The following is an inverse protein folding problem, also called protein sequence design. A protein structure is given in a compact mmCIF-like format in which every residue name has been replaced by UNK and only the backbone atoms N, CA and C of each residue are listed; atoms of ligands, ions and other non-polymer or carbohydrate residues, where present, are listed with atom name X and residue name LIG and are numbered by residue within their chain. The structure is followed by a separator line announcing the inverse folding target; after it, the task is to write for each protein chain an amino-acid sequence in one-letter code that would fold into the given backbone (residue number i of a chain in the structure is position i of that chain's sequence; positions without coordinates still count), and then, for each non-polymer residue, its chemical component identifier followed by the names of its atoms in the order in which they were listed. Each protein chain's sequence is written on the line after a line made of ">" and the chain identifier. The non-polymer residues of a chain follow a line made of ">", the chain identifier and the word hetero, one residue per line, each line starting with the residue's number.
data_IF_317434999670
#
_entry.id   IF_317434999670
#
_cell.length_a   1.000
_cell.length_b   1.000
_cell.length_c   1.000
_cell.angle_alpha   90.00
_cell.angle_beta   90.00
_cell.angle_gamma   90.00
#
_symmetry.space_group_name_H-M   'P 1'
#
loop_
_entity.id
_entity.type
_entity.pdbx_description
1 polymer ?
#
# COMPACT_ATOMS: atom_id res chain seq x y z
N UNK A 1 26.13 -8.00 -5.95
CA UNK A 1 24.26 -7.15 -5.70
C UNK A 1 24.24 -6.68 -4.08
N UNK A 2 24.37 -7.08 -2.94
CA UNK A 2 24.03 -6.63 -1.86
C UNK A 2 25.08 -5.56 -1.82
N UNK A 3 26.59 -5.55 -2.10
CA UNK A 3 27.93 -4.12 -2.33
C UNK A 3 27.53 -3.02 -3.31
N UNK A 4 27.03 -3.70 -3.89
CA UNK A 4 26.77 -2.50 -5.17
C UNK A 4 25.58 -1.66 -4.76
N UNK A 5 24.53 -2.15 -4.00
CA UNK A 5 22.99 -1.63 -3.57
C UNK A 5 23.25 -0.45 -2.85
N UNK A 6 24.69 -0.94 -1.41
CA UNK A 6 25.45 -0.18 -0.88
C UNK A 6 25.99 1.39 -1.51
N UNK A 7 26.34 1.45 -2.41
CA UNK A 7 26.93 2.28 -2.93
C UNK A 7 26.01 3.34 -3.55
N UNK A 8 24.37 3.16 -3.73
CA UNK A 8 23.43 4.25 -4.35
C UNK A 8 23.31 4.88 -3.39
N UNK A 9 23.57 6.43 -3.08
CA UNK A 9 22.98 7.70 -2.40
C UNK A 9 21.22 7.12 -2.31
N UNK A 10 20.87 7.52 -1.18
CA UNK A 10 19.75 7.88 -0.96
C UNK A 10 18.79 8.96 -2.10
N UNK A 11 19.80 10.30 -1.98
CA UNK A 11 19.62 11.33 -2.78
C UNK A 11 19.04 10.57 -4.40
N UNK A 12 20.46 10.03 -4.63
CA UNK A 12 20.10 9.41 -6.71
C UNK A 12 18.87 8.49 -6.05
N UNK A 13 18.47 8.14 -5.28
CA UNK A 13 17.26 6.73 -5.58
C UNK A 13 16.01 7.24 -5.41
N UNK A 14 16.26 8.75 -4.34
CA UNK A 14 14.65 9.44 -4.50
C UNK A 14 14.62 9.86 -5.61
N UNK A 15 15.77 10.78 -6.26
CA UNK A 15 15.32 11.45 -7.76
C UNK A 15 15.14 10.56 -8.89
N UNK A 16 15.55 9.16 -9.08
CA UNK A 16 14.99 8.63 -9.70
C UNK A 16 13.26 7.90 -9.97
N UNK A 17 12.73 8.15 -8.50
CA UNK A 17 11.67 7.72 -8.47
C UNK A 17 10.73 8.61 -8.04
N UNK A 18 10.86 9.59 -8.54
CA UNK A 18 10.27 11.15 -8.81
C UNK A 18 9.44 10.83 -10.03
N UNK A 19 9.80 10.56 -10.82
CA UNK A 19 9.26 9.71 -12.27
C UNK A 19 8.05 8.71 -12.31
N UNK A 20 7.75 7.79 -11.39
CA UNK A 20 7.22 6.91 -10.96
C UNK A 20 5.68 7.61 -10.63
N UNK A 21 4.51 6.68 -10.92
CA UNK A 21 3.57 6.74 -9.93
C UNK A 21 3.30 7.01 -8.59
N UNK A 22 2.81 7.96 -7.91
CA UNK A 22 3.01 8.02 -6.29
C UNK A 22 2.60 6.72 -5.92
N UNK A 23 1.65 5.33 -6.21
CA UNK A 23 1.96 3.83 -5.62
C UNK A 23 3.08 3.25 -5.90
N UNK A 24 3.65 3.54 -7.54
CA UNK A 24 4.62 2.47 -7.48
C UNK A 24 6.11 3.27 -6.82
N UNK A 25 6.38 4.50 -6.33
CA UNK A 25 7.24 5.05 -5.76
C UNK A 25 6.92 4.53 -4.29
N UNK A 26 5.85 4.48 -3.72
CA UNK A 26 5.65 3.65 -2.48
C UNK A 26 6.48 2.37 -2.26
N UNK A 27 5.70 1.87 -2.89
CA UNK A 27 5.90 0.08 -3.22
C UNK A 27 7.93 0.00 -3.41
N UNK A 28 8.30 1.19 -4.27
CA UNK A 28 9.86 1.07 -4.51
C UNK A 28 10.51 1.36 -3.44
N UNK A 29 10.49 2.64 -2.25
CA UNK A 29 11.00 3.11 -1.29
C UNK A 29 11.03 1.89 -0.22
N UNK A 30 9.95 1.13 0.05
CA UNK A 30 9.57 0.03 0.87
C UNK A 30 10.63 -0.55 0.56
N UNK A 31 10.47 -1.48 -0.87
CA UNK A 31 12.18 -2.43 -1.39
C UNK A 31 13.03 -1.66 -1.10
N UNK A 32 13.43 -0.43 -1.42
CA UNK A 32 14.75 -0.23 -1.28
C UNK A 32 14.91 -0.29 0.17
N UNK A 33 14.43 0.69 1.41
CA UNK A 33 14.45 0.66 2.68
C UNK A 33 14.87 -0.96 3.23
N UNK A 34 14.16 -1.79 2.72
CA UNK A 34 14.11 -3.40 3.13
C UNK A 34 15.67 -3.84 2.93
N UNK A 35 16.05 -3.76 1.63
CA UNK A 35 17.22 -4.15 0.77
C UNK A 35 18.76 -3.77 1.71
N UNK A 36 18.53 -2.00 1.85
CA UNK A 36 19.67 -1.62 3.27
C UNK A 36 19.43 -2.36 4.60
N UNK A 37 18.34 -2.87 5.47
CA UNK A 37 18.48 -3.50 6.52
C UNK A 37 18.90 -5.38 6.67
N UNK A 38 19.52 -5.46 7.74
CA UNK A 38 20.11 -6.60 8.06
C UNK A 38 19.22 -7.52 8.01
N UNK A 39 17.72 -7.22 8.80
CA UNK A 39 16.38 -7.71 8.79
C UNK A 39 15.22 -6.74 8.69
N UNK A 40 14.30 -7.68 7.96
CA UNK A 40 13.32 -6.95 7.41
C UNK A 40 11.87 -7.03 8.52
N UNK A 41 12.07 -8.17 9.29
CA UNK A 41 11.25 -7.93 10.68
C UNK A 41 10.71 -6.63 11.48
N UNK A 42 9.86 -6.08 11.92
CA UNK A 42 9.95 -5.00 12.13
C UNK A 42 10.27 -3.57 11.65
N UNK A 43 9.62 -3.95 10.09
CA UNK A 43 9.74 -2.43 9.03
C UNK A 43 8.85 -2.17 9.49
N UNK A 44 8.39 -0.51 9.17
CA UNK A 44 7.80 0.29 9.39
C UNK A 44 6.95 0.84 8.37
N UNK A 45 5.97 0.45 7.88
CA UNK A 45 5.02 0.52 6.89
C UNK A 45 4.37 2.16 6.94
N UNK A 46 4.27 2.65 5.63
CA UNK A 46 3.26 3.83 5.57
C UNK A 46 1.65 3.42 5.88
N UNK A 47 0.82 4.33 6.07
CA UNK A 47 -0.92 3.73 6.14
C UNK A 47 -1.24 4.29 4.92
N UNK A 48 -0.65 4.70 3.43
CA UNK A 48 -0.92 4.53 2.24
C UNK A 48 -0.97 3.05 2.01
N UNK A 49 0.81 3.05 2.14
CA UNK A 49 0.99 1.53 1.66
C UNK A 49 0.20 0.25 2.12
N UNK A 50 -0.07 0.55 3.58
CA UNK A 50 -0.91 -0.68 4.04
C UNK A 50 -2.12 -0.89 3.92
N UNK A 51 -2.81 0.15 3.28
CA UNK A 51 -4.27 0.07 2.76
C UNK A 51 -4.32 -0.28 1.29
N UNK A 52 -3.27 0.22 0.43
CA UNK A 52 -2.60 -0.67 -0.87
C UNK A 52 -2.46 -2.04 -0.94
N UNK A 53 -1.73 -2.51 0.40
CA UNK A 53 -1.70 -4.16 0.34
C UNK A 53 -3.15 -4.29 0.99
N UNK A 54 -3.88 -3.80 1.83
CA UNK A 54 -5.32 -4.50 2.12
C UNK A 54 -5.42 -4.45 0.54
N UNK A 55 -5.90 -3.85 -0.07
CA UNK A 55 -6.46 -3.74 -1.33
C UNK A 55 -6.47 -5.06 -2.02
N UNK A 56 -5.01 -5.06 -2.22
CA UNK A 56 -4.69 -5.79 -3.17
C UNK A 56 -5.05 -7.70 -2.95
N UNK A 57 -4.49 -7.37 -1.40
CA UNK A 57 -5.04 -8.55 -0.34
C UNK A 57 -6.53 -9.42 -0.75
N UNK A 58 -6.95 -7.99 -0.43
CA UNK A 58 -8.61 -8.36 -1.33
C UNK A 58 -8.65 -8.98 -2.33
N UNK A 59 -8.30 -8.54 -3.48
CA UNK A 59 -8.57 -8.52 -4.93
C UNK A 59 -7.63 -10.24 -5.15
N UNK A 60 -6.76 -10.62 -4.58
CA UNK A 60 -6.03 -11.95 -4.73
C UNK A 60 -5.24 -12.02 -3.55
N UNK A 61 -5.59 -12.65 -2.17
CA UNK A 61 -5.39 -13.26 -1.14
C UNK A 61 -4.09 -14.27 -1.60
N UNK A 62 -4.19 -15.23 -2.76
CA UNK A 62 -3.06 -16.45 -3.28
C UNK A 62 -1.75 -15.12 -3.30
N UNK A 63 -2.08 -14.94 -4.48
CA UNK A 63 -0.97 -14.19 -5.42
C UNK A 63 -0.33 -12.86 -4.28
N UNK A 64 -1.11 -12.21 -3.07
CA UNK A 64 -0.32 -11.50 -2.15
C UNK A 64 0.75 -12.39 -1.37
N UNK A 65 -0.09 -13.85 -1.29
CA UNK A 65 0.97 -14.01 0.00
C UNK A 65 2.46 -15.21 -0.73
N UNK A 66 1.59 -15.12 -1.96
CA UNK A 66 2.81 -15.60 -3.14
C UNK A 66 3.93 -15.06 -3.35
N UNK A 67 3.73 -13.04 -3.40
CA UNK A 67 4.66 -12.34 -3.53
C UNK A 67 5.26 -11.85 -2.62
N UNK A 68 4.70 -12.01 -1.08
CA UNK A 68 5.27 -12.07 0.28
C UNK A 68 6.21 -12.94 0.53
N UNK A 69 6.50 -14.09 0.11
CA UNK A 69 6.88 -15.50 -0.15
C UNK A 69 8.42 -15.28 -0.67
N UNK A 70 7.70 -15.48 -1.91
CA UNK A 70 8.89 -15.11 -2.75
C UNK A 70 9.89 -13.60 -2.80
N UNK A 71 9.35 -12.85 -1.96
CA UNK A 71 10.22 -11.30 -1.61
C UNK A 71 10.32 -10.07 -2.66
N UNK A 72 9.27 -10.90 -3.75
CA UNK A 72 8.94 -9.93 -4.55
C UNK A 72 8.80 -8.15 -4.11
N UNK A 73 8.18 -8.27 -2.84
CA UNK A 73 7.61 -7.04 -3.12
C UNK A 73 7.57 -6.80 -1.13
N UNK A 74 7.68 -5.56 -0.72
CA UNK A 74 7.82 -5.44 0.74
C UNK A 74 6.57 -5.78 1.21
N UNK A 75 5.80 -6.93 1.68
CA UNK A 75 4.63 -6.58 1.74
C UNK A 75 3.79 -7.50 3.68
N UNK A 76 3.30 -6.63 3.83
CA UNK A 76 3.05 -6.67 5.20
C UNK A 76 2.23 -8.13 5.29
N UNK A 77 2.38 -8.50 6.97
CA UNK A 77 1.95 -9.92 7.28
C UNK A 77 0.39 -10.10 7.56
N UNK A 78 -0.47 -10.83 7.52
CA UNK A 78 -1.93 -10.95 8.24
C UNK A 78 -1.70 -10.15 9.72
N UNK A 79 -1.03 -10.73 10.81
CA UNK A 79 -0.64 -9.82 11.68
C UNK A 79 -0.46 -8.60 11.63
N UNK A 80 0.30 -7.91 10.65
CA UNK A 80 0.31 -6.68 10.65
C UNK A 80 -0.87 -6.04 9.99
N UNK A 81 -1.43 -6.07 9.18
CA UNK A 81 -2.63 -6.25 9.02
C UNK A 81 -3.89 -5.23 9.77
N UNK A 82 -3.76 -6.81 10.75
CA UNK A 82 -5.15 -6.33 11.84
C UNK A 82 -4.47 -5.52 13.21
N UNK A 83 -3.45 -5.12 13.74
CA UNK A 83 -2.26 -4.08 14.52
C UNK A 83 -3.39 -2.87 13.27
N UNK A 84 -2.66 -2.43 12.46
CA UNK A 84 -3.33 -1.05 11.44
C UNK A 84 -4.84 -0.75 11.16
N UNK A 85 -5.30 -1.95 10.93
CA UNK A 85 -6.91 -1.96 10.99
C UNK A 85 -7.82 -2.74 12.32
N UNK A 86 -7.67 -1.80 13.28
CA UNK A 86 -8.56 -1.97 14.43
C UNK A 86 -9.95 -2.29 14.01
N UNK A 87 -10.65 -2.86 14.08
CA UNK A 87 -11.97 -3.16 13.52
C UNK A 87 -12.66 -2.52 15.07
N UNK A 88 -13.04 -1.66 15.19
CA UNK A 88 -13.84 -1.45 16.36
C UNK A 88 -15.19 -2.76 16.09
N UNK A 89 -16.23 -2.69 16.89
CA UNK A 89 -17.33 -3.68 17.42
C UNK A 89 -17.99 -2.18 17.69
N UNK A 90 -18.18 -1.68 16.69
CA UNK A 90 -19.63 -0.85 16.71
C UNK A 90 -20.33 0.11 15.66
N UNK A 91 -21.18 0.88 15.52
CA UNK A 91 -21.68 2.01 14.91
C UNK A 91 -20.68 3.02 14.96
N UNK A 92 -19.91 3.20 13.44
CA UNK A 92 -18.78 4.10 13.19
C UNK A 92 -19.44 5.44 12.62
N UNK A 93 -20.12 6.24 13.22
CA UNK A 93 -20.48 7.77 12.36
C UNK A 93 -19.43 8.30 11.60
N UNK A 94 -17.94 8.30 11.89
CA UNK A 94 -17.23 8.58 10.54
C UNK A 94 -17.49 8.07 9.64
N UNK A 95 -17.56 6.56 9.22
CA UNK A 95 -18.11 5.86 8.10
C UNK A 95 -18.98 6.57 7.85
N UNK A 96 -20.16 6.95 8.97
CA UNK A 96 -21.63 6.83 7.86
C UNK A 96 -21.66 8.17 6.96
N UNK A 97 -20.82 9.53 7.67
CA UNK A 97 -20.48 10.71 7.62
C UNK A 97 -20.07 10.71 6.43
N UNK A 98 -18.94 10.05 5.95
CA UNK A 98 -18.26 9.88 4.89
C UNK A 98 -18.69 9.41 3.78
N UNK A 99 -20.13 8.34 4.07
CA UNK A 99 -20.60 7.44 3.04
C UNK A 99 -21.85 8.20 2.45
N UNK A 100 -22.37 9.49 3.30
CA UNK A 100 -23.21 10.52 2.77
C UNK A 100 -22.58 11.43 2.30
N UNK A 101 -21.78 11.97 2.61
CA UNK A 101 -20.64 13.15 1.41
C UNK A 101 -20.24 12.22 0.25
N UNK A 102 -20.20 10.65 0.06
CA UNK A 102 -19.84 10.06 -1.13
C UNK A 102 -21.35 9.74 -1.61
N UNK A 103 -22.47 9.80 -1.28
CA UNK A 103 -24.31 9.46 -2.18
C UNK A 103 -24.31 10.74 -2.56
N UNK A 104 -23.51 11.75 -2.88
CA UNK A 104 -23.61 13.01 -3.42
C UNK A 104 -23.27 12.85 -4.83
N UNK A 105 -21.63 11.80 -5.41
CA UNK A 105 -21.11 11.60 -6.05
C UNK A 105 -21.63 10.14 -7.34
N UNK A 106 -22.59 9.63 -6.93
CA UNK A 106 -23.36 8.52 -7.64
C UNK A 106 -25.03 9.41 -7.96
N UNK A 107 -25.15 10.28 -7.76
CA UNK A 107 -26.20 11.09 -8.60
C UNK A 107 -25.54 11.82 -10.10
N UNK A 108 -24.14 11.60 -10.29
CA UNK A 108 -23.73 12.19 -11.43
C UNK A 108 -23.41 11.92 -12.48
N UNK A 109 -24.13 10.47 -12.22
CA UNK A 109 -23.39 9.01 -13.50
C UNK A 109 -24.56 8.55 -14.25
N UNK A 110 -25.71 9.26 -13.85
CA UNK A 110 -26.91 8.48 -14.72
C UNK A 110 -27.25 9.19 -15.77
N UNK A 111 -26.72 10.04 -16.16
CA UNK A 111 -27.18 10.79 -17.12
C UNK A 111 -26.40 10.79 -18.51
N UNK A 112 -25.30 9.55 -18.94
CA UNK A 112 -25.01 9.37 -20.54
C UNK A 112 -25.57 7.87 -21.05
N UNK A 113 -27.05 7.86 -21.27
CA UNK A 113 -27.41 7.05 -22.00
C UNK A 113 -27.38 7.00 -23.48
N UNK A 114 -26.45 6.77 -24.35
CA UNK A 114 -26.40 6.67 -25.68
C UNK A 114 -27.40 5.89 -26.26
N UNK A 115 -28.31 6.66 -26.96
CA UNK A 115 -28.93 5.95 -28.07
C UNK A 115 -28.46 6.71 -29.54
#
# INVERSE_FOLDING_TARGET
>A
MKEENSKLSDEAFLGRIKQLPPKQQEAALHVFKAVKRKRVRGMRYSKEWISECLIMRMKGPKLYEDMRRQKVLVLPSKVTHLRFHKAGFDFNEKVMSMLKQNSFMDAFKGTEAHR
#
